data_IF_324435371384
#
_entry.id   IF_324435371384
#
_cell.length_a   1.000
_cell.length_b   1.000
_cell.length_c   1.000
_cell.angle_alpha   90.00
_cell.angle_beta   90.00
_cell.angle_gamma   90.00
#
_symmetry.space_group_name_H-M   'P 1'
#
loop_
_entity.id
_entity.type
_entity.pdbx_description
1 polymer ?
#
# COMPACT_ATOMS: atom_id res chain seq x y z
N UNK A 1 -9.32 -10.28 22.73
CA UNK A 1 -8.39 -9.46 22.25
C UNK A 1 -8.96 -10.18 20.68
N UNK A 2 -9.05 -8.88 19.95
CA UNK A 2 -9.63 -8.76 18.65
C UNK A 2 -7.90 -9.02 17.99
N UNK A 3 -8.64 -9.97 16.73
CA UNK A 3 -7.63 -10.18 15.76
C UNK A 3 -6.83 -9.34 14.76
N UNK A 4 -5.70 -8.91 14.68
CA UNK A 4 -5.24 -7.87 13.74
C UNK A 4 -5.48 -7.78 12.09
N UNK A 5 -6.05 -9.04 11.65
CA UNK A 5 -6.94 -8.98 10.49
C UNK A 5 -7.60 -9.94 10.38
N UNK A 6 -8.63 -9.77 9.39
CA UNK A 6 -9.65 -10.42 8.97
C UNK A 6 -9.51 -11.61 8.22
N UNK A 7 -9.58 -12.99 8.76
CA UNK A 7 -8.91 -13.95 7.98
C UNK A 7 -10.09 -14.64 6.55
N UNK A 8 -11.20 -14.14 6.76
CA UNK A 8 -11.90 -13.98 5.63
C UNK A 8 -11.44 -13.22 4.54
N UNK A 9 -10.50 -12.45 4.48
CA UNK A 9 -10.30 -11.79 3.28
C UNK A 9 -9.02 -12.46 2.85
N UNK A 10 -8.09 -13.68 3.09
CA UNK A 10 -7.09 -14.18 2.92
C UNK A 10 -7.44 -14.32 1.76
N UNK A 11 -8.07 -15.43 1.39
CA UNK A 11 -8.75 -16.03 0.01
C UNK A 11 -8.61 -14.57 -1.41
N UNK A 12 -9.79 -13.65 -0.71
CA UNK A 12 -9.61 -12.71 -1.92
C UNK A 12 -8.11 -11.88 -2.38
N UNK A 13 -7.75 -11.93 -1.05
CA UNK A 13 -5.95 -11.03 -1.15
C UNK A 13 -5.18 -11.67 -2.00
N UNK A 14 -5.68 -13.51 -1.95
CA UNK A 14 -4.55 -14.32 -2.71
C UNK A 14 -4.58 -14.37 -4.07
N UNK A 15 -6.71 -14.03 -4.08
CA UNK A 15 -6.82 -13.73 -5.58
C UNK A 15 -6.62 -12.34 -6.58
N UNK A 16 -5.73 -11.37 -5.43
CA UNK A 16 -5.71 -10.12 -6.08
C UNK A 16 -4.14 -10.25 -6.17
N UNK A 17 -3.67 -11.14 -5.72
CA UNK A 17 -1.82 -11.26 -5.72
C UNK A 17 -1.73 -11.70 -7.28
N UNK A 18 -2.44 -12.91 -7.54
CA UNK A 18 -2.52 -13.33 -8.99
C UNK A 18 -3.05 -12.49 -10.09
N UNK A 19 -4.57 -11.45 -9.67
CA UNK A 19 -4.84 -10.54 -10.70
C UNK A 19 -4.44 -9.37 -10.30
N UNK A 20 -3.57 -8.88 -10.51
CA UNK A 20 -2.71 -7.71 -9.69
C UNK A 20 -2.71 -6.68 -11.66
N UNK A 21 -3.57 -5.24 -11.21
CA UNK A 21 -3.36 -4.90 -12.42
C UNK A 21 -2.07 -4.18 -13.12
N UNK A 22 -1.96 -3.72 -13.59
CA UNK A 22 -0.68 -3.36 -14.59
C UNK A 22 0.04 -2.39 -14.05
N UNK A 23 -0.19 -1.74 -13.05
CA UNK A 23 0.15 -0.48 -12.39
C UNK A 23 0.97 -1.09 -10.81
N UNK A 24 0.34 -1.89 -11.01
CA UNK A 24 0.69 -3.09 -9.42
C UNK A 24 1.70 -4.30 -9.87
N UNK A 25 1.71 -4.91 -10.96
CA UNK A 25 2.74 -5.78 -11.45
C UNK A 25 4.03 -4.93 -11.56
N UNK A 26 3.68 -3.74 -12.43
CA UNK A 26 5.14 -2.76 -12.49
C UNK A 26 5.60 -2.48 -11.45
N UNK A 27 5.40 -1.77 -10.33
CA UNK A 27 5.91 -1.37 -9.25
C UNK A 27 6.56 -2.58 -8.22
N UNK A 28 5.36 -3.76 -8.55
CA UNK A 28 5.89 -5.24 -7.65
C UNK A 28 7.52 -5.53 -8.50
N UNK A 29 7.40 -6.02 -9.56
CA UNK A 29 8.19 -6.72 -10.57
C UNK A 29 9.40 -5.85 -10.66
N UNK A 30 9.09 -4.75 -11.24
CA UNK A 30 10.30 -3.43 -11.55
C UNK A 30 10.99 -3.06 -10.28
N UNK A 31 10.24 -2.67 -9.18
CA UNK A 31 10.93 -1.89 -7.90
C UNK A 31 11.01 -2.81 -6.78
N UNK A 32 9.77 -3.20 -6.35
CA UNK A 32 9.45 -3.59 -5.00
C UNK A 32 9.70 -4.83 -4.32
N UNK A 33 9.89 -5.93 -5.27
CA UNK A 33 10.09 -7.12 -5.13
C UNK A 33 11.36 -7.57 -4.59
N UNK A 34 12.32 -6.44 -5.05
CA UNK A 34 14.08 -6.35 -5.05
C UNK A 34 13.96 -5.61 -4.28
N UNK A 35 13.12 -4.35 -3.75
CA UNK A 35 13.55 -3.63 -2.63
C UNK A 35 14.61 -4.30 -1.52
N UNK A 36 15.57 -3.35 -0.76
CA UNK A 36 16.49 -3.76 0.43
C UNK A 36 15.75 -3.88 1.18
N UNK A 37 14.54 -2.99 1.53
CA UNK A 37 13.68 -3.54 2.86
C UNK A 37 12.21 -3.79 2.05
N UNK A 38 11.98 -5.41 3.30
CA UNK A 38 10.92 -6.37 2.32
C UNK A 38 9.53 -5.67 2.46
N UNK A 39 8.57 -5.83 1.38
CA UNK A 39 7.73 -5.40 0.78
C UNK A 39 6.72 -6.78 0.79
N UNK A 40 5.46 -6.43 1.12
CA UNK A 40 4.48 -7.60 0.88
C UNK A 40 3.34 -6.99 -0.38
N UNK A 41 2.80 -7.39 -0.87
CA UNK A 41 1.95 -6.86 -1.89
C UNK A 41 0.21 -7.63 -1.48
N UNK A 42 -0.93 -6.80 -1.41
CA UNK A 42 -1.92 -7.55 -0.94
C UNK A 42 -2.11 -7.95 0.47
N UNK A 43 -1.66 -6.86 0.94
CA UNK A 43 -1.73 -7.57 2.70
C UNK A 43 -3.03 -7.19 3.52
N UNK A 44 -4.06 -8.27 4.09
CA UNK A 44 -4.65 -8.06 5.28
C UNK A 44 -4.50 -7.39 6.07
N UNK A 45 -5.05 -6.24 6.57
CA UNK A 45 -4.99 -5.46 7.46
C UNK A 45 -6.32 -4.94 8.41
N UNK A 46 -6.87 -5.96 9.12
CA UNK A 46 -7.97 -5.57 9.77
C UNK A 46 -8.89 -5.60 9.07
N UNK A 47 -9.64 -4.74 8.17
CA UNK A 47 -10.82 -5.22 7.22
C UNK A 47 -10.74 -4.99 5.97
N UNK A 48 -9.04 -4.79 5.54
CA UNK A 48 -8.72 -3.91 4.46
C UNK A 48 -7.61 -4.97 4.13
N UNK A 49 -7.70 -5.08 2.69
CA UNK A 49 -6.31 -5.15 2.06
C UNK A 49 -5.50 -4.10 1.26
N UNK A 50 -4.68 -3.56 1.97
CA UNK A 50 -3.84 -2.98 1.20
C UNK A 50 -2.85 -3.42 -0.07
N UNK A 51 -2.39 -2.23 -0.60
CA UNK A 51 -1.84 -3.11 -2.14
C UNK A 51 -0.55 -3.43 -1.36
N UNK A 52 0.61 -2.76 -1.14
CA UNK A 52 2.03 -2.86 -0.47
C UNK A 52 2.18 -2.46 0.94
N UNK A 53 2.66 -3.15 1.52
CA UNK A 53 3.12 -2.89 3.00
C UNK A 53 4.66 -3.51 3.25
N UNK A 54 4.97 -2.26 4.05
CA UNK A 54 6.36 -2.59 4.36
C UNK A 54 6.65 -2.29 6.19
N UNK A 55 6.31 -3.30 6.66
CA UNK A 55 6.27 -3.62 8.28
C UNK A 55 7.30 -3.23 8.93
N UNK A 56 8.61 -3.37 8.46
CA UNK A 56 9.81 -2.45 9.14
C UNK A 56 9.51 -1.21 9.21
N UNK A 57 9.61 -0.42 8.03
CA UNK A 57 9.35 1.56 8.05
C UNK A 57 8.05 1.69 8.62
N UNK A 58 6.84 0.60 8.69
CA UNK A 58 5.28 0.67 9.05
C UNK A 58 4.76 1.60 8.32
N UNK A 59 4.48 1.19 6.82
CA UNK A 59 4.54 2.35 5.18
C UNK A 59 3.67 1.29 5.11
N UNK A 60 2.30 1.47 4.19
CA UNK A 60 1.46 1.14 3.16
C UNK A 60 1.76 2.28 1.87
N UNK A 61 1.77 1.71 0.69
CA UNK A 61 1.66 2.45 -0.53
C UNK A 61 0.44 1.63 -1.12
N UNK A 62 -0.72 2.44 -1.42
CA UNK A 62 -1.75 2.31 -2.32
C UNK A 62 -1.67 3.10 -3.77
N UNK A 63 -2.05 2.45 -4.62
CA UNK A 63 -2.52 2.74 -5.74
C UNK A 63 -3.72 3.32 -6.16
N UNK A 64 -3.63 4.56 -6.60
CA UNK A 64 -5.16 5.12 -6.91
C UNK A 64 -5.42 5.48 -8.39
N UNK A 65 -6.83 4.82 -8.63
CA UNK A 65 -7.47 5.32 -10.01
C UNK A 65 -8.47 6.24 -10.02
N UNK A 66 -8.84 6.49 -10.90
CA UNK A 66 -9.90 7.91 -11.37
C UNK A 66 -11.15 7.66 -10.22
N UNK A 67 -11.37 6.51 -9.79
CA UNK A 67 -13.00 6.29 -9.46
C UNK A 67 -12.26 7.10 -7.64
N UNK A 68 -11.43 7.30 -6.81
CA UNK A 68 -10.92 8.24 -6.05
C UNK A 68 -11.24 9.58 -5.72
N UNK A 69 -11.59 10.20 -6.68
CA UNK A 69 -12.42 11.71 -6.81
C UNK A 69 -13.96 11.70 -6.58
N UNK A 70 -14.53 10.29 -6.40
CA UNK A 70 -16.05 10.20 -5.91
C UNK A 70 -16.26 10.61 -4.67
N UNK A 71 -17.62 11.60 -4.29
CA UNK A 71 -17.65 11.65 -2.41
C UNK A 71 -17.66 10.47 -1.64
N UNK A 72 -18.39 9.46 -2.35
CA UNK A 72 -18.50 8.21 -1.38
C UNK A 72 -17.14 7.33 -1.34
N UNK A 73 -16.51 7.18 -2.22
CA UNK A 73 -15.22 6.62 -2.08
C UNK A 73 -14.17 7.68 -1.48
N UNK A 74 -14.06 8.93 -1.44
CA UNK A 74 -13.05 9.73 -0.42
C UNK A 74 -13.58 9.57 0.95
N UNK A 75 -14.74 9.80 1.36
CA UNK A 75 -15.20 9.41 2.73
C UNK A 75 -14.64 7.84 3.01
N UNK A 76 -15.18 6.88 2.18
CA UNK A 76 -14.28 5.31 2.67
C UNK A 76 -12.83 5.00 2.43
N UNK A 77 -12.32 6.19 1.69
CA UNK A 77 -10.84 5.95 1.84
C UNK A 77 -10.18 7.00 3.44
N UNK A 78 -10.67 7.56 3.52
CA UNK A 78 -10.48 8.63 4.66
C UNK A 78 -10.56 7.74 5.65
N UNK A 79 -11.92 6.90 5.69
CA UNK A 79 -11.83 5.96 7.35
C UNK A 79 -10.79 5.01 6.88
N UNK A 80 -10.60 4.40 5.85
CA UNK A 80 -9.86 2.99 5.86
C UNK A 80 -7.98 3.81 6.00
N UNK A 81 -7.75 4.93 5.63
CA UNK A 81 -6.87 5.18 6.32
C UNK A 81 -6.62 5.80 7.75
N UNK A 82 -7.53 6.45 8.30
CA UNK A 82 -7.24 6.70 9.67
C UNK A 82 -7.58 5.38 10.51
N UNK A 83 -7.96 3.96 9.95
CA UNK A 83 -7.80 2.87 10.94
C UNK A 83 -6.61 2.37 10.47
N UNK A 84 -5.77 2.73 9.61
CA UNK A 84 -4.30 2.11 9.39
C UNK A 84 -3.56 3.01 10.13
N UNK A 85 -3.81 3.90 10.24
CA UNK A 85 -2.58 5.38 10.72
C UNK A 85 -3.37 4.72 12.25
N UNK A 86 -4.49 5.02 12.88
CA UNK A 86 -4.68 4.93 14.25
C UNK A 86 -4.75 3.67 14.87
N UNK A 87 -4.65 2.22 14.12
CA UNK A 87 -4.71 0.85 15.27
C UNK A 87 -3.51 0.01 14.74
N UNK A 88 -3.10 0.96 13.81
CA UNK A 88 -1.80 -0.25 13.18
C UNK A 88 -0.31 1.16 13.24
N UNK A 89 -0.55 2.20 13.16
CA UNK A 89 0.65 2.81 13.73
C UNK A 89 1.28 3.34 12.19
N UNK A 90 0.38 3.01 11.05
CA UNK A 90 1.20 2.93 9.56
C UNK A 90 0.86 4.74 8.58
N UNK A 91 2.18 4.85 8.21
CA UNK A 91 1.61 5.72 7.00
C UNK A 91 1.22 4.80 5.98
N UNK A 92 0.40 6.05 5.70
CA UNK A 92 -0.29 5.47 4.16
C UNK A 92 0.18 6.32 3.14
N UNK A 93 1.02 6.14 2.21
CA UNK A 93 1.08 6.88 0.57
C UNK A 93 0.12 6.62 -0.25
N UNK A 94 -0.13 7.48 -1.31
CA UNK A 94 -0.94 7.81 -2.22
C UNK A 94 -0.04 7.59 -3.57
N UNK A 95 -0.26 7.27 -4.62
CA UNK A 95 0.60 7.07 -5.19
C UNK A 95 -0.56 6.92 -6.76
N UNK A 96 -1.21 8.03 -7.66
CA UNK A 96 -1.94 7.85 -8.75
C UNK A 96 -1.32 6.88 -9.87
N UNK A 97 -2.07 5.80 -10.16
CA UNK A 97 -2.02 4.66 -11.18
C UNK A 97 -0.74 5.84 -12.45
N UNK A 98 -1.49 7.20 -12.83
CA UNK A 98 -0.85 7.41 -13.88
C UNK A 98 0.63 8.23 -13.76
N UNK A 99 0.73 7.69 -12.37
CA UNK A 99 2.57 8.51 -11.99
C UNK A 99 2.99 7.10 -12.27
N UNK A 100 3.15 6.26 -12.42
CA UNK A 100 3.19 4.78 -12.17
C UNK A 100 3.27 5.05 -13.45
N UNK A 101 2.65 5.27 -14.64
CA UNK A 101 2.94 4.59 -16.06
C UNK A 101 4.07 6.01 -16.45
N UNK A 102 3.72 6.87 -16.28
CA UNK A 102 4.24 8.32 -17.00
C UNK A 102 5.74 8.45 -16.29
N UNK A 103 5.63 7.93 -14.90
CA UNK A 103 7.11 8.96 -14.27
C UNK A 103 7.71 7.94 -13.09
N UNK A 104 7.57 6.29 -13.75
CA UNK A 104 7.86 5.33 -12.96
C UNK A 104 9.41 5.48 -12.07
N UNK A 105 10.20 6.50 -12.55
CA UNK A 105 11.74 6.78 -11.83
C UNK A 105 11.33 7.36 -10.75
N UNK A 106 10.59 8.05 -11.04
CA UNK A 106 10.12 9.50 -9.90
C UNK A 106 9.29 8.57 -9.06
N UNK A 107 8.19 7.74 -8.97
CA UNK A 107 7.78 6.79 -7.98
C UNK A 107 8.71 6.03 -7.28
N UNK A 108 9.33 5.57 -7.82
CA UNK A 108 10.92 4.40 -7.25
C UNK A 108 11.54 5.38 -6.23
N UNK A 109 11.70 6.66 -6.87
CA UNK A 109 12.88 7.50 -5.63
C UNK A 109 11.98 7.96 -4.51
N UNK A 110 10.75 8.49 -5.01
CA UNK A 110 9.57 8.94 -3.86
C UNK A 110 9.41 7.61 -2.46
N UNK A 111 8.92 7.19 -3.19
CA UNK A 111 8.99 5.81 -2.19
C UNK A 111 10.34 5.36 -1.06
N UNK A 112 11.61 5.51 -2.13
CA UNK A 112 12.85 5.07 -1.50
C UNK A 112 13.04 6.44 -0.42
N UNK A 113 12.73 6.99 -0.49
CA UNK A 113 12.65 8.88 0.13
C UNK A 113 11.77 8.25 1.78
N UNK A 114 10.50 7.99 1.31
CA UNK A 114 9.91 7.92 2.48
C UNK A 114 9.83 6.76 3.06
N UNK A 115 10.72 5.85 2.37
CA UNK A 115 11.03 4.49 3.01
C UNK A 115 12.21 4.73 4.46
N UNK A 116 13.18 5.43 3.68
CA UNK A 116 14.54 5.88 4.27
C UNK A 116 14.04 6.70 5.73
N UNK A 117 12.91 7.75 5.28
CA UNK A 117 12.67 8.92 6.07
C UNK A 117 11.67 8.00 7.46
N UNK A 118 11.07 7.16 7.33
CA UNK A 118 10.37 6.04 8.26
C UNK A 118 11.33 5.17 9.02
N UNK A 119 12.08 4.89 8.81
CA UNK A 119 13.30 4.02 9.60
C UNK A 119 14.17 4.53 10.30
N UNK A 120 14.12 6.24 9.72
CA UNK A 120 14.86 7.13 10.34
C UNK A 120 13.82 7.48 11.66
N UNK A 121 12.61 7.64 11.47
CA UNK A 121 12.22 8.44 12.43
C UNK A 121 12.32 6.72 13.65
N UNK A 122 11.66 5.63 13.25
CA UNK A 122 11.56 4.80 14.13
C UNK A 122 12.56 4.05 14.96
N UNK A 123 13.79 4.67 14.75
CA UNK A 123 14.65 4.68 15.63
C UNK A 123 14.88 5.35 16.83
#
# INVERSE_FOLDING_TARGET
MQSKHNKQLVPLAKKLRKDMTKEERHLWYDFLRAYPVRFCRQKVLGQYIVDFYCAEAKLVIELDGAQHYEPDNIEQDTERTSFLEGCYGLRVIRIPNNEVNKNFQGVCEHIDVEVRQSLSQLR
#
